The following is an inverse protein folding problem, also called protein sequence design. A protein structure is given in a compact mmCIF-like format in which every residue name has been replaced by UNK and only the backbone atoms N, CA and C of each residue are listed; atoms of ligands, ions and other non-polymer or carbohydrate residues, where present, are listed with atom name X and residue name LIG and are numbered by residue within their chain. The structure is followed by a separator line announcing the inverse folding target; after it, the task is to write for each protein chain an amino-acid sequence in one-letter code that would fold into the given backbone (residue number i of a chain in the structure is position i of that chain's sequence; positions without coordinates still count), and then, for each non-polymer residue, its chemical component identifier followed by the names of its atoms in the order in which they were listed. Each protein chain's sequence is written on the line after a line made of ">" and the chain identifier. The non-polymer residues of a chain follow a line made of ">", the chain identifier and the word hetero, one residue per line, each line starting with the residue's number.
data_IF_011587112170
#
_entry.id   IF_011587112170
#
_cell.length_a   1.000
_cell.length_b   1.000
_cell.length_c   1.000
_cell.angle_alpha   90.00
_cell.angle_beta   90.00
_cell.angle_gamma   90.00
#
_symmetry.space_group_name_H-M   'P 1'
#
loop_
_entity.id
_entity.type
_entity.pdbx_description
1 polymer ?
#
# COMPACT_ATOMS: atom_id res chain seq x y z
N UNK A 1 -3.31 -10.05 37.02
CA UNK A 1 -4.84 -9.67 36.59
C UNK A 1 -3.73 -8.62 35.25
N UNK A 2 -4.01 -9.21 34.01
CA UNK A 2 -2.95 -8.60 32.89
C UNK A 2 -4.04 -7.13 32.70
N UNK A 3 -3.48 -6.22 32.70
CA UNK A 3 -3.96 -5.07 32.12
C UNK A 3 -3.36 -4.65 30.69
N UNK A 4 -5.21 -4.66 30.20
CA UNK A 4 -4.92 -4.39 28.51
C UNK A 4 -4.51 -3.40 27.63
N UNK A 5 -4.57 -2.24 28.65
CA UNK A 5 -4.11 -0.82 28.21
C UNK A 5 -2.47 -0.89 28.14
N UNK A 6 -2.13 -1.23 29.14
CA UNK A 6 -0.38 -1.48 29.30
C UNK A 6 0.17 -1.98 28.22
N UNK A 7 -0.84 -3.33 27.70
CA UNK A 7 -0.66 -4.56 26.27
C UNK A 7 -0.66 -3.18 25.32
N UNK A 8 -1.50 -2.76 25.71
CA UNK A 8 -1.67 -1.54 24.13
C UNK A 8 -1.11 -0.68 24.29
N UNK A 9 -0.05 0.18 25.34
CA UNK A 9 0.83 0.64 24.95
C UNK A 9 2.04 0.57 24.62
N UNK A 10 2.42 -0.68 25.04
CA UNK A 10 3.71 -1.40 24.88
C UNK A 10 4.14 -1.95 23.70
N UNK A 11 2.44 -2.26 22.97
CA UNK A 11 2.67 -2.30 21.83
C UNK A 11 2.76 -0.93 20.66
N UNK A 12 2.39 -0.39 21.33
CA UNK A 12 1.98 1.55 20.63
C UNK A 12 3.74 1.43 20.49
N UNK A 13 4.37 1.47 21.37
CA UNK A 13 5.97 1.67 21.67
C UNK A 13 6.64 0.50 20.48
N UNK A 14 6.20 -0.61 20.24
CA UNK A 14 6.95 -1.57 19.43
C UNK A 14 7.06 -0.78 18.14
N UNK A 15 8.08 -0.97 17.13
CA UNK A 15 8.28 -0.35 15.73
C UNK A 15 7.44 -1.82 14.65
N UNK A 16 6.87 -1.30 13.61
CA UNK A 16 5.79 -1.89 12.62
C UNK A 16 6.52 -2.52 12.35
N UNK A 17 6.50 -4.20 12.03
CA UNK A 17 6.94 -5.21 10.97
C UNK A 17 6.18 -5.31 10.43
N UNK A 18 5.98 -5.71 8.84
CA UNK A 18 5.15 -6.16 8.35
C UNK A 18 3.91 -6.22 8.59
N UNK A 19 3.38 -4.90 8.79
CA UNK A 19 1.99 -4.13 9.09
C UNK A 19 1.77 -4.78 10.15
N UNK A 20 2.32 -4.65 10.70
CA UNK A 20 1.57 -5.79 12.13
C UNK A 20 2.53 -5.62 13.43
N UNK A 21 2.07 -5.25 14.96
CA UNK A 21 2.63 -5.32 16.05
C UNK A 21 2.95 -6.47 16.95
N UNK A 22 3.90 -7.14 16.94
CA UNK A 22 3.69 -8.25 18.08
C UNK A 22 4.61 -7.98 19.24
N UNK A 23 3.84 -7.98 20.18
CA UNK A 23 4.21 -8.17 21.61
C UNK A 23 4.11 -9.85 22.34
N UNK A 24 5.30 -9.85 22.55
CA UNK A 24 5.44 -11.55 23.34
C UNK A 24 5.00 -11.19 24.55
N UNK A 25 3.58 -11.61 24.98
CA UNK A 25 3.54 -12.64 26.87
C UNK A 25 4.48 -13.08 27.92
N UNK A 26 5.21 -13.85 26.82
CA UNK A 26 6.28 -14.99 27.23
C UNK A 26 5.50 -16.10 27.45
N UNK A 27 5.71 -16.87 28.49
CA UNK A 27 5.21 -18.45 28.65
C UNK A 27 3.96 -18.79 29.12
N UNK A 28 3.22 -19.34 28.93
CA UNK A 28 1.94 -19.56 29.69
C UNK A 28 2.21 -20.18 30.77
N UNK A 29 2.97 -20.95 31.08
CA UNK A 29 3.12 -21.63 32.76
C UNK A 29 4.10 -20.11 34.00
N UNK A 30 4.91 -19.30 33.13
CA UNK A 30 5.02 -17.82 33.56
C UNK A 30 4.12 -17.30 34.11
N UNK A 31 2.82 -17.00 33.20
CA UNK A 31 1.84 -16.07 33.24
C UNK A 31 1.16 -17.04 34.13
N UNK A 32 0.71 -17.68 34.49
CA UNK A 32 -0.24 -18.26 35.28
C UNK A 32 0.82 -19.58 36.13
N UNK A 33 1.49 -19.37 36.83
CA UNK A 33 2.21 -20.33 37.76
C UNK A 33 1.56 -21.09 38.48
N UNK A 34 -0.05 -20.97 38.82
CA UNK A 34 -0.61 -21.20 40.28
C UNK A 34 -1.66 -21.63 39.97
N UNK A 35 -2.35 -21.67 38.12
CA UNK A 35 -3.73 -22.37 37.46
C UNK A 35 -3.64 -23.84 37.47
N UNK A 36 -4.61 -24.48 37.09
CA UNK A 36 -5.02 -26.07 36.91
C UNK A 36 -4.98 -25.77 35.50
N UNK A 37 -4.73 -26.28 34.11
CA UNK A 37 -4.83 -26.96 33.41
C UNK A 37 -6.16 -26.13 32.56
N UNK A 38 -7.07 -26.30 33.28
CA UNK A 38 -8.63 -25.98 33.15
C UNK A 38 -8.64 -24.77 33.25
N UNK A 39 -8.44 -24.04 34.13
CA UNK A 39 -8.75 -22.81 34.69
C UNK A 39 -7.69 -21.71 33.77
N UNK A 40 -6.35 -22.52 33.34
CA UNK A 40 -5.22 -21.62 32.19
C UNK A 40 -6.77 -21.86 31.15
N UNK A 41 -7.05 -22.93 30.61
CA UNK A 41 -8.08 -22.56 28.70
C UNK A 41 -8.98 -21.44 29.23
N UNK A 42 -9.34 -21.51 30.49
CA UNK A 42 -11.13 -20.22 30.80
C UNK A 42 -10.14 -18.60 30.80
N UNK A 43 -9.42 -18.65 31.35
CA UNK A 43 -8.57 -17.24 31.32
C UNK A 43 -8.10 -17.03 30.17
N UNK A 44 -7.33 -17.52 29.49
CA UNK A 44 -6.76 -17.49 28.58
C UNK A 44 -7.87 -17.10 27.42
N UNK A 45 -9.02 -17.55 27.33
CA UNK A 45 -10.47 -17.45 26.64
C UNK A 45 -10.98 -16.49 27.25
N UNK A 46 -10.58 -15.87 28.34
CA UNK A 46 -11.54 -14.54 28.55
C UNK A 46 -10.47 -12.95 27.96
N UNK A 47 -9.07 -13.81 28.13
CA UNK A 47 -8.48 -12.49 27.95
C UNK A 47 -8.51 -12.13 26.45
N UNK A 48 -8.53 -13.71 25.48
CA UNK A 48 -9.04 -13.54 24.00
C UNK A 48 -9.63 -12.54 23.33
N UNK A 49 -11.26 -12.91 24.53
CA UNK A 49 -12.06 -12.09 24.09
C UNK A 49 -12.12 -10.19 24.45
N UNK A 50 -11.32 -10.22 25.58
CA UNK A 50 -10.74 -8.81 26.31
C UNK A 50 -10.18 -8.31 24.71
N UNK A 51 -8.84 -8.80 24.36
CA UNK A 51 -7.96 -8.37 23.18
C UNK A 51 -8.86 -8.18 21.96
N UNK A 52 -9.86 -9.40 21.96
CA UNK A 52 -11.02 -9.27 20.44
C UNK A 52 -11.21 -7.57 20.66
N UNK A 53 -12.31 -7.57 21.64
CA UNK A 53 -12.58 -5.81 21.41
C UNK A 53 -12.02 -4.56 21.51
N UNK A 54 -10.75 -5.03 21.52
CA UNK A 54 -9.67 -3.68 20.98
C UNK A 54 -8.69 -3.68 19.98
N UNK A 55 -9.27 -4.93 19.05
CA UNK A 55 -9.27 -4.88 17.86
C UNK A 55 -7.61 -5.59 17.92
N UNK A 56 -7.31 -6.62 18.92
CA UNK A 56 -5.99 -7.27 19.06
C UNK A 56 -6.05 -8.73 19.16
N UNK A 57 -5.22 -9.65 18.85
CA UNK A 57 -5.17 -10.91 18.50
C UNK A 57 -4.62 -11.64 19.01
N UNK A 58 -4.56 -12.88 19.72
CA UNK A 58 -4.10 -13.54 20.81
C UNK A 58 -3.33 -14.53 19.48
N UNK A 59 -2.08 -14.78 19.08
CA UNK A 59 -1.36 -15.44 18.09
C UNK A 59 -0.51 -16.18 18.37
N UNK A 60 -0.76 -17.79 18.75
CA UNK A 60 -0.09 -18.47 19.45
C UNK A 60 1.15 -19.51 18.07
N UNK A 61 2.67 -18.12 18.01
CA UNK A 61 3.38 -18.80 17.09
C UNK A 61 3.17 -20.27 16.78
N UNK A 62 3.38 -20.79 15.32
CA UNK A 62 3.40 -21.64 14.62
C UNK A 62 5.17 -22.83 15.42
N UNK A 63 6.10 -21.79 15.19
CA UNK A 63 7.39 -22.25 15.63
C UNK A 63 7.49 -22.47 17.03
N UNK A 64 6.93 -21.71 18.15
CA UNK A 64 7.17 -21.92 19.23
C UNK A 64 6.06 -22.16 20.16
N UNK A 65 4.88 -22.87 20.54
CA UNK A 65 3.45 -23.39 20.93
C UNK A 65 3.33 -22.67 22.25
N UNK A 66 4.23 -22.59 22.86
CA UNK A 66 4.10 -22.45 24.53
C UNK A 66 4.45 -20.80 25.03
N UNK A 67 4.69 -20.16 23.81
CA UNK A 67 4.39 -18.69 23.79
C UNK A 67 3.94 -17.78 23.44
N UNK A 68 2.76 -17.19 24.18
CA UNK A 68 1.63 -16.25 23.81
C UNK A 68 2.11 -14.65 22.76
N UNK A 69 1.58 -14.57 22.01
CA UNK A 69 1.67 -13.39 21.33
C UNK A 69 0.46 -13.00 21.09
N UNK A 70 0.75 -11.49 21.49
CA UNK A 70 -0.97 -10.39 20.96
C UNK A 70 -0.31 -9.51 19.72
N UNK A 71 -0.97 -9.89 18.75
CA UNK A 71 -0.57 -9.21 17.76
C UNK A 71 -1.99 -8.45 17.54
N UNK A 72 -1.35 -6.77 17.09
CA UNK A 72 -2.62 -5.60 16.67
C UNK A 72 -2.57 -6.13 15.02
N UNK A 73 -3.20 -6.35 14.33
CA UNK A 73 -3.61 -5.83 12.97
C UNK A 73 -4.03 -4.53 12.93
N UNK A 74 -2.98 -3.81 12.34
CA UNK A 74 -3.59 -2.33 12.08
C UNK A 74 -4.25 -2.72 11.17
N UNK A 75 -6.08 -2.72 10.86
CA UNK A 75 -7.20 -2.19 10.01
C UNK A 75 -6.92 -1.22 9.11
N UNK A 76 -5.14 -0.73 8.65
CA UNK A 76 -5.01 0.20 7.77
C UNK A 76 -3.57 -0.34 7.22
N UNK A 77 -3.77 -1.26 6.60
CA UNK A 77 -2.42 -1.57 5.37
C UNK A 77 -3.61 -1.64 4.32
N UNK A 78 -4.28 -1.23 3.76
CA UNK A 78 -4.98 -1.62 2.12
C UNK A 78 -5.46 -0.21 2.00
N UNK A 79 -4.68 0.92 2.16
CA UNK A 79 -5.25 2.04 1.85
C UNK A 79 -5.15 1.89 0.31
N UNK A 80 -6.39 1.10 -0.59
CA UNK A 80 -6.99 1.03 -1.67
C UNK A 80 -6.69 2.39 -2.76
N UNK A 81 -5.22 2.27 -3.02
CA UNK A 81 -4.33 4.02 -3.65
C UNK A 81 -4.84 3.32 -5.24
N UNK A 82 -5.78 2.15 -5.67
CA UNK A 82 -6.14 1.26 -6.81
C UNK A 82 -6.71 2.37 -7.55
N UNK A 83 -7.76 3.75 -7.26
CA UNK A 83 -7.98 4.65 -7.70
C UNK A 83 -7.00 5.23 -7.84
N UNK A 84 -6.03 5.90 -6.79
CA UNK A 84 -5.00 7.12 -7.71
C UNK A 84 -4.33 6.24 -8.85
N UNK A 85 -3.70 4.72 -8.56
CA UNK A 85 -2.84 4.01 -9.49
C UNK A 85 -3.48 4.02 -10.86
N UNK A 86 -4.88 4.17 -10.82
CA UNK A 86 -5.85 3.95 -12.02
C UNK A 86 -5.85 4.96 -13.04
N UNK A 87 -5.97 6.17 -11.59
CA UNK A 87 -5.68 7.89 -12.22
C UNK A 87 -4.28 7.86 -13.14
N UNK A 88 -3.67 7.45 -12.42
CA UNK A 88 -2.30 8.25 -12.54
C UNK A 88 -1.73 7.41 -14.09
N UNK A 89 -2.50 6.29 -14.01
CA UNK A 89 -2.11 5.01 -15.21
C UNK A 89 -3.35 6.33 -16.79
N UNK A 90 -4.65 6.59 -16.36
CA UNK A 90 -4.60 7.32 -17.48
C UNK A 90 -3.72 9.03 -17.81
N UNK A 91 -3.24 9.38 -16.59
CA UNK A 91 -2.53 10.68 -16.56
C UNK A 91 -1.24 10.58 -17.42
N UNK A 92 -0.62 9.52 -17.33
CA UNK A 92 0.70 8.90 -17.89
C UNK A 92 0.20 8.83 -19.66
N UNK A 93 -0.77 8.03 -19.76
CA UNK A 93 -1.73 7.84 -21.44
C UNK A 93 -1.58 9.12 -22.22
N UNK A 94 -2.18 10.10 -21.32
CA UNK A 94 -2.45 11.32 -21.82
C UNK A 94 -1.49 12.41 -22.37
N UNK A 95 -0.63 12.02 -21.21
CA UNK A 95 0.58 12.72 -21.43
C UNK A 95 1.28 12.14 -22.90
N UNK A 96 1.81 11.10 -23.00
CA UNK A 96 2.57 10.43 -23.57
C UNK A 96 1.93 10.63 -25.41
N UNK A 97 0.61 11.13 -25.73
CA UNK A 97 -0.11 11.38 -26.35
C UNK A 97 0.32 12.97 -26.83
N UNK A 98 -0.09 13.34 -25.53
CA UNK A 98 -0.04 15.01 -25.91
C UNK A 98 1.34 15.48 -26.13
N UNK A 99 3.04 14.80 -25.89
CA UNK A 99 3.70 14.55 -25.99
C UNK A 99 4.13 14.16 -27.55
N UNK A 100 3.69 13.57 -27.80
CA UNK A 100 3.82 13.12 -29.22
C UNK A 100 3.21 14.08 -30.25
N UNK A 101 2.24 14.98 -29.70
CA UNK A 101 2.23 15.43 -31.01
C UNK A 101 2.74 17.06 -30.94
N UNK A 102 3.28 17.50 -29.84
CA UNK A 102 4.02 18.43 -29.97
C UNK A 102 5.35 18.11 -29.96
N UNK A 103 6.47 16.83 -29.73
CA UNK A 103 7.71 16.58 -30.26
C UNK A 103 7.77 16.70 -31.79
N UNK A 104 6.94 16.85 -32.46
CA UNK A 104 7.16 16.75 -33.88
C UNK A 104 7.18 18.50 -34.28
N UNK A 105 6.53 18.93 -33.79
CA UNK A 105 6.28 20.21 -33.96
C UNK A 105 7.62 21.28 -33.25
N UNK A 106 7.89 21.14 -32.29
CA UNK A 106 9.47 21.29 -31.24
C UNK A 106 10.38 20.81 -32.35
N UNK A 107 10.78 19.81 -32.85
CA UNK A 107 11.78 19.37 -33.87
C UNK A 107 11.56 19.91 -35.09
N UNK A 108 10.38 20.19 -35.91
CA UNK A 108 10.16 20.91 -36.96
C UNK A 108 10.63 22.58 -36.71
N UNK A 109 10.63 23.28 -35.73
CA UNK A 109 10.53 24.82 -35.68
C UNK A 109 12.00 24.33 -35.37
N UNK A 110 12.76 23.44 -34.78
CA UNK A 110 14.45 23.83 -34.28
C UNK A 110 15.08 23.16 -35.69
N UNK A 111 14.65 22.51 -36.69
CA UNK A 111 15.35 22.66 -37.30
C UNK A 111 14.94 23.98 -38.70
N UNK A 112 13.90 24.41 -38.30
CA UNK A 112 13.31 25.80 -39.10
C UNK A 112 14.55 26.71 -39.08
N UNK A 113 15.09 26.38 -37.56
CA UNK A 113 15.68 27.74 -37.41
C UNK A 113 17.15 27.65 -38.04
N UNK A 114 17.67 25.93 -37.94
CA UNK A 114 18.83 25.49 -38.24
C UNK A 114 19.17 25.63 -39.95
N UNK A 115 17.93 25.74 -40.29
CA UNK A 115 18.14 25.32 -42.18
C UNK A 115 17.49 26.72 -43.00
N UNK A 116 17.28 27.93 -41.87
CA UNK A 116 16.53 29.10 -42.44
C UNK A 116 15.28 29.25 -42.88
N UNK A 117 14.46 27.95 -42.66
CA UNK A 117 13.45 27.09 -43.19
C UNK A 117 12.24 27.57 -42.29
N UNK A 118 10.71 28.21 -43.08
CA UNK A 118 9.86 28.16 -41.82
C UNK A 118 8.80 27.70 -41.87
N UNK A 119 8.58 26.53 -42.87
CA UNK A 119 7.97 25.25 -43.06
C UNK A 119 7.80 24.11 -42.16
N UNK A 120 8.76 23.45 -41.96
CA UNK A 120 9.13 22.41 -41.32
C UNK A 120 8.20 22.42 -39.91
N UNK A 121 8.10 23.43 -38.61
CA UNK A 121 7.62 23.34 -38.06
C UNK A 121 6.07 23.56 -38.10
N UNK A 122 5.89 24.22 -38.99
CA UNK A 122 4.34 23.54 -39.50
C UNK A 122 3.87 22.83 -39.84
N UNK A 123 5.01 22.10 -40.85
CA UNK A 123 4.51 20.20 -40.99
C UNK A 123 4.24 19.28 -39.74
N UNK A 124 5.71 19.95 -38.97
CA UNK A 124 5.69 19.04 -37.80
C UNK A 124 4.10 18.92 -36.97
N UNK A 125 3.43 19.66 -36.74
CA UNK A 125 2.49 20.64 -36.13
C UNK A 125 0.97 19.96 -36.85
N UNK A 126 0.95 20.19 -38.17
CA UNK A 126 0.07 18.81 -39.09
C UNK A 126 0.27 17.85 -39.33
N UNK A 127 1.58 17.02 -38.90
CA UNK A 127 1.53 15.71 -38.74
C UNK A 127 1.34 15.40 -37.55
N UNK A 128 2.15 15.73 -36.50
CA UNK A 128 1.77 15.38 -34.66
C UNK A 128 0.37 15.81 -34.34
N UNK A 129 -0.22 16.49 -34.39
CA UNK A 129 -1.82 16.22 -34.42
C UNK A 129 -2.53 15.51 -34.94
N UNK A 130 -2.06 14.96 -36.12
CA UNK A 130 -3.42 13.63 -36.50
C UNK A 130 -2.80 12.54 -35.99
N UNK A 131 -1.38 12.44 -35.91
CA UNK A 131 -0.87 11.21 -35.31
C UNK A 131 -1.23 10.61 -33.93
N UNK A 132 -1.19 11.86 -32.87
CA UNK A 132 -2.12 12.04 -31.47
C UNK A 132 -3.14 11.57 -31.62
N UNK A 133 -3.97 12.19 -32.05
CA UNK A 133 -5.30 11.85 -32.29
C UNK A 133 -5.61 10.33 -32.76
N UNK A 134 -4.91 9.57 -33.46
CA UNK A 134 -5.16 8.61 -34.04
C UNK A 134 -4.11 7.28 -32.90
N UNK A 135 -3.56 7.80 -32.25
CA UNK A 135 -3.22 7.12 -31.48
C UNK A 135 -4.20 6.96 -29.95
N UNK A 136 -4.65 8.14 -29.75
CA UNK A 136 -5.83 8.30 -28.97
C UNK A 136 -7.23 7.25 -29.04
N UNK A 137 -7.42 7.35 -30.68
CA UNK A 137 -8.43 6.24 -30.91
C UNK A 137 -8.55 5.40 -30.94
N UNK A 138 -7.10 5.11 -31.57
CA UNK A 138 -7.02 3.61 -31.08
C UNK A 138 -6.42 3.06 -29.78
N UNK A 139 -6.10 3.48 -29.01
CA UNK A 139 -6.22 3.71 -27.65
C UNK A 139 -7.72 3.20 -26.50
N UNK A 140 -8.20 4.31 -27.01
CA UNK A 140 -9.73 4.00 -26.63
C UNK A 140 -10.09 2.55 -27.39
N UNK A 141 -10.19 2.56 -28.40
CA UNK A 141 -11.18 1.20 -29.00
C UNK A 141 -10.62 -0.55 -28.58
N UNK A 142 -9.73 -0.40 -27.51
CA UNK A 142 -9.32 -1.39 -26.91
C UNK A 142 -9.94 -1.49 -25.37
#
# INVERSE_FOLDING_TARGET
>A
MFDVNAIREQLNELAFEDGRRVLSLGVVSELLPDAAPAEVEIELANLAERLTRQDLMLERRRDQPEELYVVQKLKYRDTDLTWLAKGMEWVSKITTVALEMVVPAVIGAWLDQHFETSFLGVLGLVVGVPLGIWHLVKMTKN
#
